data_IF_554467671519
#
_entry.id   IF_554467671519
#
_cell.length_a   1.000
_cell.length_b   1.000
_cell.length_c   1.000
_cell.angle_alpha   90.00
_cell.angle_beta   90.00
_cell.angle_gamma   90.00
#
_symmetry.space_group_name_H-M   'P 1'
#
loop_
_entity.id
_entity.type
_entity.pdbx_description
1 polymer ?
#
# COMPACT_ATOMS: atom_id res chain seq x y z
N UNK A 1 25.08 -10.95 -0.47
CA UNK A 1 24.38 -9.38 -1.10
C UNK A 1 24.69 -8.66 -2.40
N UNK A 2 25.43 -9.52 -3.48
CA UNK A 2 25.39 -9.58 -4.58
C UNK A 2 24.33 -9.29 -5.45
N UNK A 3 23.41 -10.11 -4.96
CA UNK A 3 22.53 -10.70 -6.21
C UNK A 3 20.86 -9.45 -6.47
N UNK A 4 20.69 -9.40 -5.34
CA UNK A 4 19.38 -8.16 -5.42
C UNK A 4 19.92 -7.45 -6.52
N UNK A 5 20.60 -6.37 -6.78
CA UNK A 5 20.94 -5.35 -7.82
C UNK A 5 21.24 -6.06 -9.04
N UNK A 6 21.54 -7.12 -9.33
CA UNK A 6 21.93 -8.04 -10.59
C UNK A 6 20.80 -8.87 -10.80
N UNK A 7 19.52 -9.10 -9.90
CA UNK A 7 18.76 -9.94 -10.17
C UNK A 7 17.28 -8.56 -10.99
N UNK A 8 17.51 -7.22 -10.59
CA UNK A 8 16.96 -6.39 -11.04
C UNK A 8 17.11 -5.84 -12.52
N UNK A 9 19.02 -5.80 -12.83
CA UNK A 9 19.36 -5.18 -14.07
C UNK A 9 18.98 -6.29 -14.67
N UNK A 10 18.88 -7.23 -14.79
CA UNK A 10 19.04 -8.43 -15.99
C UNK A 10 17.65 -9.62 -15.84
N UNK A 11 17.18 -9.18 -15.22
CA UNK A 11 15.81 -9.83 -15.02
C UNK A 11 14.56 -9.25 -15.04
N UNK A 12 14.20 -8.24 -14.11
CA UNK A 12 13.08 -7.91 -13.48
C UNK A 12 13.16 -6.56 -15.17
N UNK A 13 14.16 -5.71 -15.34
CA UNK A 13 13.98 -4.83 -15.86
C UNK A 13 13.79 -5.56 -17.57
N UNK A 14 14.47 -6.33 -17.69
CA UNK A 14 14.32 -7.02 -18.98
C UNK A 14 12.94 -7.76 -19.90
N UNK A 15 12.64 -7.93 -18.61
CA UNK A 15 11.19 -8.09 -18.47
C UNK A 15 9.63 -7.76 -18.62
N UNK A 16 10.02 -6.55 -17.48
CA UNK A 16 9.45 -5.49 -18.13
C UNK A 16 9.03 -4.61 -19.29
N UNK A 17 10.10 -4.57 -19.85
CA UNK A 17 10.75 -3.69 -21.31
C UNK A 17 9.94 -4.72 -22.22
N UNK A 18 10.00 -5.77 -22.29
CA UNK A 18 9.41 -7.16 -22.86
C UNK A 18 7.98 -6.88 -22.76
N UNK A 19 7.49 -6.92 -21.47
CA UNK A 19 6.02 -6.76 -21.21
C UNK A 19 4.89 -5.11 -22.07
N UNK A 20 5.86 -4.16 -21.74
CA UNK A 20 5.55 -2.80 -22.21
C UNK A 20 5.98 -2.64 -23.50
N UNK A 21 6.63 -3.32 -24.32
CA UNK A 21 7.33 -3.43 -25.91
C UNK A 21 6.09 -4.37 -26.72
N UNK A 22 5.10 -5.26 -25.84
CA UNK A 22 4.17 -6.07 -26.09
C UNK A 22 3.02 -5.34 -25.78
N UNK A 23 2.60 -4.07 -25.55
CA UNK A 23 1.60 -3.81 -25.27
C UNK A 23 0.78 -4.42 -24.00
N UNK A 24 1.14 -5.33 -23.23
CA UNK A 24 0.97 -5.84 -22.08
C UNK A 24 -0.03 -4.81 -20.95
N UNK A 25 0.37 -3.92 -20.95
CA UNK A 25 -0.16 -2.45 -20.43
C UNK A 25 -1.48 -2.79 -20.37
N UNK A 26 -2.06 -2.86 -22.08
CA UNK A 26 -3.24 -2.52 -22.78
C UNK A 26 -4.54 -3.43 -21.97
N UNK A 27 -3.83 -5.19 -21.45
CA UNK A 27 -4.34 -5.80 -20.50
C UNK A 27 -4.53 -5.62 -18.96
N UNK A 28 -3.62 -4.43 -18.67
CA UNK A 28 -3.51 -4.24 -17.36
C UNK A 28 -4.68 -3.57 -16.27
N UNK A 29 -4.51 -3.03 -15.33
CA UNK A 29 -5.43 -2.36 -14.61
C UNK A 29 -4.98 -0.20 -15.31
N UNK A 30 -6.51 0.04 -15.03
CA UNK A 30 -6.58 1.77 -15.87
C UNK A 30 -5.50 2.35 -14.80
N UNK A 31 -4.89 2.37 -13.89
CA UNK A 31 -3.64 2.46 -13.48
C UNK A 31 -2.69 2.11 -13.78
N UNK A 32 -2.64 1.18 -14.27
CA UNK A 32 -0.98 0.91 -15.53
C UNK A 32 -0.86 1.45 -16.44
N UNK A 33 -2.05 1.23 -17.31
CA UNK A 33 -2.06 2.15 -18.08
C UNK A 33 -2.25 3.88 -18.33
N UNK A 34 -2.99 4.59 -17.62
CA UNK A 34 -3.11 6.06 -16.75
C UNK A 34 -1.30 6.22 -16.45
N UNK A 35 -0.42 5.18 -16.03
CA UNK A 35 1.12 5.37 -15.28
C UNK A 35 1.69 5.59 -16.70
N UNK A 36 1.68 4.11 -18.46
CA UNK A 36 2.72 4.61 -18.88
C UNK A 36 2.06 5.13 -19.74
N UNK A 37 0.92 6.13 -19.98
CA UNK A 37 0.46 7.27 -20.64
C UNK A 37 1.21 8.50 -20.31
N UNK A 38 0.92 8.64 -18.86
CA UNK A 38 2.16 9.43 -18.08
C UNK A 38 3.68 9.86 -18.42
N UNK A 39 3.97 8.63 -18.39
CA UNK A 39 5.66 8.08 -18.05
C UNK A 39 6.13 8.87 -19.80
N UNK A 40 5.17 8.14 -20.94
CA UNK A 40 5.28 8.29 -22.61
C UNK A 40 5.58 9.72 -22.53
N UNK A 41 3.89 10.34 -22.31
CA UNK A 41 3.83 11.91 -22.52
C UNK A 41 5.19 13.02 -22.02
N UNK A 42 5.74 12.08 -20.88
CA UNK A 42 7.43 13.18 -20.18
C UNK A 42 8.07 12.58 -20.85
N UNK A 43 7.96 11.66 -22.09
CA UNK A 43 9.36 11.39 -23.18
C UNK A 43 9.91 10.23 -22.18
N UNK A 44 9.72 9.70 -21.49
CA UNK A 44 10.24 7.98 -20.82
C UNK A 44 9.28 7.30 -21.78
N UNK A 45 10.34 6.63 -22.31
CA UNK A 45 10.54 4.60 -23.48
C UNK A 45 11.32 4.02 -23.23
N UNK A 46 10.93 3.02 -23.34
CA UNK A 46 11.54 1.54 -23.46
C UNK A 46 12.02 1.24 -22.24
N UNK A 47 13.03 0.98 -22.04
CA UNK A 47 14.20 1.01 -20.52
C UNK A 47 13.56 1.77 -19.53
N UNK A 48 13.28 2.69 -19.87
CA UNK A 48 13.33 3.96 -18.36
C UNK A 48 11.54 3.68 -18.32
N UNK A 49 10.59 3.51 -18.99
CA UNK A 49 9.32 3.12 -18.40
C UNK A 49 9.28 1.98 -17.44
N UNK A 50 10.36 0.91 -17.82
CA UNK A 50 10.25 -0.55 -17.20
C UNK A 50 10.73 0.12 -15.91
N UNK A 51 11.83 0.52 -15.84
CA UNK A 51 12.80 1.09 -14.18
C UNK A 51 12.00 1.88 -13.87
N UNK A 52 11.09 2.57 -14.04
CA UNK A 52 9.96 3.29 -13.49
C UNK A 52 8.77 2.73 -12.75
N UNK A 53 8.60 1.24 -13.53
CA UNK A 53 7.14 0.72 -13.05
C UNK A 53 7.73 -0.11 -11.41
N UNK A 54 9.31 -0.65 -11.60
CA UNK A 54 9.59 -1.40 -10.19
C UNK A 54 9.31 -0.77 -9.49
N UNK A 55 9.76 1.07 -9.17
CA UNK A 55 9.57 1.70 -8.19
C UNK A 55 7.98 1.86 -7.78
N UNK A 56 6.92 2.00 -8.40
CA UNK A 56 5.76 1.80 -8.65
C UNK A 56 5.47 0.25 -8.18
N UNK A 57 5.51 -0.65 -8.48
CA UNK A 57 5.57 -2.12 -8.04
C UNK A 57 5.84 -1.98 -6.55
N UNK A 58 7.44 -1.88 -6.39
CA UNK A 58 7.49 -2.01 -4.57
C UNK A 58 7.05 -0.69 -4.02
N UNK A 59 6.26 0.14 -4.11
CA UNK A 59 5.50 1.10 -3.60
C UNK A 59 3.95 0.37 -3.38
N UNK A 60 3.59 -0.45 -4.20
CA UNK A 60 2.06 -0.63 -4.46
C UNK A 60 2.05 -2.15 -3.68
N UNK A 61 2.22 -2.95 -3.55
CA UNK A 61 2.77 -4.78 -3.40
C UNK A 61 3.16 -4.79 -2.40
N UNK A 62 4.34 -4.02 -1.35
CA UNK A 62 5.20 -4.47 -0.05
C UNK A 62 4.10 -4.23 0.39
N UNK A 63 4.22 -3.03 0.62
CA UNK A 63 3.15 -2.80 1.94
C UNK A 63 1.58 -3.75 2.12
N UNK A 64 0.48 -3.32 0.74
CA UNK A 64 -0.43 -4.42 1.10
C UNK A 64 -0.22 -5.25 1.31
N UNK A 65 0.32 -6.56 0.65
CA UNK A 65 1.35 -8.08 1.09
C UNK A 65 1.21 -7.68 2.34
N UNK A 66 2.31 -7.54 2.89
CA UNK A 66 2.82 -7.65 3.93
C UNK A 66 1.83 -7.36 5.43
N UNK A 67 0.86 -6.29 5.05
CA UNK A 67 -0.17 -5.89 5.60
C UNK A 67 -1.01 -7.31 5.78
N UNK A 68 -1.72 -7.25 4.37
CA UNK A 68 -2.56 -8.26 4.69
C UNK A 68 -2.34 -10.14 4.96
N UNK A 69 -1.07 -10.37 5.14
CA UNK A 69 -0.98 -11.30 5.46
C UNK A 69 -0.24 -11.25 6.84
N UNK A 70 -0.31 -9.84 7.48
CA UNK A 70 -0.40 -10.23 8.81
C UNK A 70 -1.83 -9.85 9.62
N UNK A 71 -2.86 -9.37 8.22
CA UNK A 71 -4.14 -9.42 9.34
C UNK A 71 -4.50 -10.66 9.12
N UNK A 72 -4.14 -11.59 8.19
CA UNK A 72 -5.15 -13.01 8.43
C UNK A 72 -4.66 -13.84 9.28
N UNK A 73 -3.08 -13.71 9.54
CA UNK A 73 -2.75 -14.02 11.06
C UNK A 73 -3.26 -13.72 11.87
N UNK A 74 -3.88 -12.42 12.55
CA UNK A 74 -4.21 -12.00 13.60
C UNK A 74 -5.50 -12.46 13.87
N UNK A 75 -6.22 -12.37 12.55
CA UNK A 75 -7.79 -12.66 12.60
C UNK A 75 -7.72 -14.50 12.64
N UNK A 76 -6.85 -15.40 12.03
CA UNK A 76 -7.14 -16.77 12.58
C UNK A 76 -6.55 -17.35 13.89
N UNK A 77 -5.61 -16.08 14.71
CA UNK A 77 -5.33 -16.39 15.70
C UNK A 77 -5.99 -16.40 16.57
N UNK A 78 -6.98 -15.63 16.80
CA UNK A 78 -7.99 -15.48 18.02
C UNK A 78 -9.45 -15.38 17.04
N UNK A 79 -9.94 -17.13 17.67
CA UNK A 79 -11.47 -17.39 17.75
C UNK A 79 -12.39 -16.47 17.36
N UNK A 80 -12.80 -15.87 18.20
CA UNK A 80 -13.85 -14.46 18.28
C UNK A 80 -13.99 -13.96 17.47
N UNK A 81 -12.79 -13.01 16.67
CA UNK A 81 -11.91 -12.42 15.68
C UNK A 81 -12.59 -12.96 14.25
N UNK A 82 -12.03 -14.22 14.47
CA UNK A 82 -12.44 -14.83 13.37
C UNK A 82 -14.03 -15.01 13.02
N UNK A 83 -14.85 -15.60 14.11
CA UNK A 83 -15.84 -15.67 13.95
C UNK A 83 -16.80 -14.48 13.69
N UNK A 84 -16.61 -13.56 14.62
CA UNK A 84 -17.45 -12.02 13.91
C UNK A 84 -16.80 -11.44 12.48
N UNK A 85 -15.63 -11.79 12.58
CA UNK A 85 -15.30 -11.09 10.81
C UNK A 85 -15.43 -11.94 9.63
N UNK A 86 -16.12 -13.64 9.69
CA UNK A 86 -17.01 -14.12 8.81
C UNK A 86 -18.43 -14.14 8.83
N UNK A 87 -18.94 -13.89 10.15
CA UNK A 87 -20.64 -13.29 10.02
C UNK A 87 -20.83 -11.76 9.42
N UNK A 88 -19.79 -11.02 9.35
CA UNK A 88 -20.15 -9.29 9.17
C UNK A 88 -20.29 -9.99 7.54
N UNK A 89 -18.98 -10.49 7.10
CA UNK A 89 -18.82 -10.48 5.82
C UNK A 89 -19.96 -11.87 4.71
N UNK A 90 -20.39 -12.64 5.42
CA UNK A 90 -21.37 -13.32 5.02
C UNK A 90 -22.61 -12.87 4.75
N UNK A 91 -23.02 -11.79 5.44
CA UNK A 91 -23.89 -10.62 5.32
C UNK A 91 -24.04 -10.49 4.09
N UNK A 92 -22.71 -9.72 3.47
CA UNK A 92 -23.25 -9.13 2.25
C UNK A 92 -22.25 -10.20 1.44
N UNK A 93 -22.47 -11.66 1.25
CA UNK A 93 -22.46 -12.28 0.27
C UNK A 93 -24.00 -12.72 -0.55
N UNK A 94 -24.27 -12.67 -1.91
CA UNK A 94 -24.76 -12.59 -2.45
C UNK A 94 -24.68 -13.46 -3.92
N UNK A 95 -25.47 -14.55 -3.54
CA UNK A 95 -25.19 -15.77 -4.59
C UNK A 95 -26.23 -15.37 -5.61
N UNK A 96 -25.50 -15.53 -7.01
CA UNK A 96 -26.57 -15.14 -8.23
C UNK A 96 -27.64 -17.01 -8.41
N UNK A 97 -28.02 -16.50 -9.49
CA UNK A 97 -28.99 -17.53 -10.30
C UNK A 97 -28.06 -18.97 -10.43
N UNK A 98 -26.82 -18.15 -11.03
CA UNK A 98 -25.94 -19.63 -11.43
C UNK A 98 -25.11 -20.35 -10.39
N UNK A 99 -24.70 -19.85 -9.18
CA UNK A 99 -24.32 -20.32 -7.58
C UNK A 99 -23.00 -19.40 -7.72
N UNK A 100 -22.86 -18.19 -8.49
CA UNK A 100 -21.42 -16.93 -8.45
C UNK A 100 -21.76 -16.37 -6.83
N UNK A 101 -21.17 -16.50 -5.89
CA UNK A 101 -21.07 -15.64 -4.76
C UNK A 101 -20.03 -14.56 -5.27
N UNK A 102 -20.88 -12.91 -5.12
CA UNK A 102 -20.58 -11.85 -5.13
C UNK A 102 -20.90 -11.10 -4.04
N UNK A 103 -19.57 -10.01 -3.53
CA UNK A 103 -19.79 -9.43 -2.60
C UNK A 103 -19.12 -7.82 -3.09
N UNK A 104 -20.62 -6.92 -2.45
CA UNK A 104 -20.15 -5.72 -2.95
C UNK A 104 -19.34 -5.18 -1.79
N UNK A 105 -17.21 -4.66 -1.79
CA UNK A 105 -16.66 -3.97 -1.53
C UNK A 105 -17.07 -2.77 -1.24
N UNK A 106 -17.81 -2.04 -1.40
CA UNK A 106 -18.57 -0.70 -0.69
C UNK A 106 -19.21 -0.71 0.38
N UNK A 107 -19.86 -2.01 0.79
CA UNK A 107 -20.39 -2.40 1.57
C UNK A 107 -19.61 -2.39 2.94
N UNK A 108 -18.23 -3.14 2.27
CA UNK A 108 -17.61 -3.57 3.67
C UNK A 108 -17.35 -2.76 4.64
N UNK A 109 -16.67 -1.27 4.38
CA UNK A 109 -16.52 -0.36 4.92
C UNK A 109 -17.64 0.32 6.02
N UNK A 110 -18.89 -0.29 5.52
CA UNK A 110 -19.94 0.11 6.26
C UNK A 110 -20.36 -0.78 7.38
N UNK A 111 -20.35 -2.32 6.62
CA UNK A 111 -21.23 -3.19 7.05
C UNK A 111 -20.44 -4.45 8.29
N UNK A 112 -18.95 -4.35 7.87
CA UNK A 112 -17.73 -4.93 8.47
C UNK A 112 -17.16 -4.48 9.73
N UNK A 113 -17.70 -3.51 10.62
CA UNK A 113 -17.13 -2.85 11.96
C UNK A 113 -15.61 -3.79 12.22
N UNK A 114 -16.11 -4.73 12.82
CA UNK A 114 -14.88 -5.77 13.38
C UNK A 114 -13.93 -5.81 12.42
N UNK A 115 -13.96 -6.26 11.20
CA UNK A 115 -13.22 -6.66 9.62
C UNK A 115 -12.43 -5.35 9.72
N UNK A 116 -13.29 -4.21 9.73
CA UNK A 116 -12.29 -2.60 9.24
C UNK A 116 -11.84 -2.63 10.48
N UNK A 117 -11.99 -2.70 11.89
CA UNK A 117 -11.08 -2.72 13.27
C UNK A 117 -10.05 -3.30 13.09
N UNK A 118 -10.21 -4.59 12.88
CA UNK A 118 -8.93 -5.27 13.08
C UNK A 118 -7.94 -5.04 11.90
N UNK A 119 -8.00 -4.74 10.88
CA UNK A 119 -7.51 -4.30 9.78
C UNK A 119 -6.78 -2.76 10.62
N UNK A 120 -7.38 -1.92 10.64
CA UNK A 120 -6.80 -0.98 11.72
C UNK A 120 -5.86 -0.84 12.53
N UNK A 121 -6.01 -1.96 13.30
CA UNK A 121 -5.11 -2.44 14.34
C UNK A 121 -4.11 -3.49 14.39
N UNK A 122 -4.19 -3.77 12.95
CA UNK A 122 -3.00 -4.68 12.38
C UNK A 122 -1.73 -3.40 11.70
N UNK A 123 -2.68 -2.55 11.29
CA UNK A 123 -1.88 -1.50 10.58
C UNK A 123 -1.21 -0.58 11.38
N UNK A 124 -1.97 -0.75 12.96
CA UNK A 124 -1.33 0.34 13.88
C UNK A 124 -0.29 0.12 14.29
N UNK A 125 0.13 -1.29 14.67
CA UNK A 125 1.00 -2.32 15.09
C UNK A 125 2.15 -2.25 14.00
N UNK A 126 1.89 -2.19 12.72
CA UNK A 126 3.22 -2.58 11.75
C UNK A 126 3.66 -1.64 11.50
N UNK A 127 2.88 -0.67 11.36
CA UNK A 127 3.03 0.84 10.67
C UNK A 127 4.50 1.20 11.13
N UNK A 128 5.68 1.13 10.30
CA UNK A 128 7.05 1.68 10.87
C UNK A 128 6.92 2.77 10.24
N UNK A 129 7.00 3.74 9.48
CA UNK A 129 6.40 4.56 8.59
C UNK A 129 7.39 5.82 9.33
N UNK A 130 8.10 6.89 8.67
CA UNK A 130 8.95 7.63 8.81
C UNK A 130 8.27 9.25 8.35
N UNK A 131 8.03 10.00 8.76
CA UNK A 131 7.20 11.48 8.03
C UNK A 131 8.55 12.36 8.02
N UNK A 132 9.44 12.11 7.28
CA UNK A 132 10.61 13.33 7.15
C UNK A 132 10.71 14.89 6.29
N UNK A 133 10.48 15.70 6.84
CA UNK A 133 10.70 16.85 6.60
C UNK A 133 11.85 17.99 6.33
N UNK A 134 12.51 18.99 5.96
CA UNK A 134 12.91 20.49 5.94
C UNK A 134 12.14 21.37 6.13
N UNK A 135 12.67 21.68 6.95
CA UNK A 135 12.21 23.05 7.15
C UNK A 135 12.38 24.41 5.87
N UNK A 136 11.62 24.74 5.52
CA UNK A 136 12.07 25.59 4.42
C UNK A 136 12.31 26.89 4.83
N UNK A 137 11.92 27.12 6.22
CA UNK A 137 11.75 29.24 6.73
C UNK A 137 11.53 28.49 8.06
N UNK A 138 12.51 29.98 8.88
CA UNK A 138 11.95 29.73 10.38
C UNK A 138 10.87 29.67 10.36
N UNK A 139 10.50 28.63 11.22
CA UNK A 139 8.91 28.56 11.98
C UNK A 139 8.07 28.06 13.22
N UNK A 140 7.53 28.84 13.80
CA UNK A 140 7.56 28.03 15.28
C UNK A 140 5.98 27.76 15.22
N UNK A 141 5.81 26.24 15.47
CA UNK A 141 4.42 25.62 15.78
C UNK A 141 3.89 25.80 17.04
N UNK A 142 2.45 26.23 16.59
CA UNK A 142 2.22 26.51 18.20
C UNK A 142 2.48 27.15 19.45
N UNK A 143 3.68 28.31 19.02
CA UNK A 143 4.80 29.19 19.70
C UNK A 143 5.38 28.48 20.76
N UNK A 144 5.35 27.04 20.62
CA UNK A 144 5.90 26.21 21.41
C UNK A 144 7.62 25.98 21.48
N UNK A 145 7.97 25.68 19.93
CA UNK A 145 9.38 25.41 19.82
C UNK A 145 9.68 26.04 18.43
N UNK A 146 10.44 26.76 18.27
CA UNK A 146 11.42 27.38 16.92
C UNK A 146 12.07 26.29 16.31
N UNK A 147 11.54 26.37 15.36
CA UNK A 147 12.04 25.46 14.04
C UNK A 147 13.01 26.30 13.10
N UNK A 148 14.32 25.94 12.64
CA UNK A 148 15.04 26.51 12.25
C UNK A 148 14.90 26.41 10.85
N UNK A 149 15.22 27.02 10.16
CA UNK A 149 15.65 26.73 8.09
C UNK A 149 16.93 25.96 8.05
N UNK A 150 16.43 24.61 7.31
CA UNK A 150 17.58 23.73 7.33
C UNK A 150 17.13 22.62 7.56
N UNK A 151 17.02 22.43 9.51
CA UNK A 151 16.52 21.90 10.23
C UNK A 151 15.86 20.54 9.13
N UNK A 152 15.98 19.15 9.81
CA UNK A 152 15.11 18.37 9.63
C UNK A 152 14.43 17.78 10.53
N UNK A 153 12.98 17.45 10.93
CA UNK A 153 11.63 17.17 11.25
C UNK A 153 11.78 15.90 11.00
N UNK A 154 11.14 14.89 11.95
CA UNK A 154 11.27 13.26 11.55
C UNK A 154 10.04 13.21 12.48
N UNK A 155 9.10 13.01 12.11
CA UNK A 155 7.57 12.02 12.73
C UNK A 155 7.90 10.60 12.86
N UNK A 156 7.89 10.11 14.21
CA UNK A 156 8.36 8.22 13.97
C UNK A 156 6.62 8.05 13.82
N UNK A 157 6.09 7.63 13.11
CA UNK A 157 4.55 6.67 13.28
C UNK A 157 4.54 6.11 14.39
N UNK A 158 5.84 4.69 14.38
CA UNK A 158 5.34 4.02 15.60
C UNK A 158 5.38 4.03 16.93
N UNK A 159 6.18 5.34 17.11
CA UNK A 159 5.83 6.36 18.20
C UNK A 159 4.19 6.52 18.71
N UNK A 160 3.66 7.36 18.05
CA UNK A 160 2.73 7.54 17.74
C UNK A 160 1.40 6.38 17.99
N UNK A 161 1.38 5.81 17.39
CA UNK A 161 0.73 4.57 17.64
C UNK A 161 0.92 3.63 18.43
N UNK A 162 1.98 3.78 19.09
CA UNK A 162 2.08 2.87 20.56
C UNK A 162 1.61 3.53 21.70
N UNK A 163 1.31 4.93 21.52
CA UNK A 163 1.74 5.77 23.12
C UNK A 163 0.15 5.31 23.80
N UNK A 164 0.79 4.97 24.92
CA UNK A 164 -0.76 4.67 26.00
C UNK A 164 -0.92 5.96 27.16
N UNK A 165 -0.32 7.11 26.77
CA UNK A 165 -0.58 8.68 27.51
C UNK A 165 -1.77 8.92 27.26
N UNK A 166 -2.79 8.68 26.16
CA UNK A 166 -4.12 9.48 25.81
C UNK A 166 -5.40 8.78 26.23
#
# INVERSE_FOLDING_TARGET
MTECPHTREQVIIPALEKYFARNGHLEGSALTQCRYDHNTRHGLRGRHVAVTEIGQLVASLINSAASAFLMVYHVFSDPKVLSECRKEVEQLVQVDKDGVSMIDLSKVRTSCPTLLSTWQETLRHMHIGISARVVIEDMMPDNNYLLKKGATVMVITRVLHSDTSR
#
